data_IF_994011072914
#
_entry.id   IF_994011072914
#
_cell.length_a   1.000
_cell.length_b   1.000
_cell.length_c   1.000
_cell.angle_alpha   90.00
_cell.angle_beta   90.00
_cell.angle_gamma   90.00
#
_symmetry.space_group_name_H-M   'P 1'
#
loop_
_entity.id
_entity.type
_entity.pdbx_description
1 polymer ?
#
# COMPACT_ATOMS: atom_id res chain seq x y z
N UNK A 1 -10.47 -16.79 34.20
CA UNK A 1 -9.96 -16.50 32.66
C UNK A 1 -10.79 -16.83 31.59
N UNK A 2 -11.02 -15.45 31.00
CA UNK A 2 -12.44 -15.70 29.51
C UNK A 2 -11.25 -16.64 29.10
N UNK A 3 -11.29 -17.71 28.44
CA UNK A 3 -11.04 -18.44 26.96
C UNK A 3 -9.91 -17.38 26.00
N UNK A 4 -8.97 -16.89 25.83
CA UNK A 4 -8.16 -16.78 25.04
C UNK A 4 -8.60 -16.96 23.50
N UNK A 5 -9.46 -16.03 22.78
CA UNK A 5 -9.88 -15.98 21.86
C UNK A 5 -8.69 -16.59 21.03
N UNK A 6 -8.57 -17.35 19.85
CA UNK A 6 -7.56 -17.34 19.29
C UNK A 6 -7.46 -16.68 17.65
N UNK A 7 -6.42 -15.74 18.12
CA UNK A 7 -6.30 -15.04 16.70
C UNK A 7 -6.35 -15.39 14.86
N UNK A 8 -5.34 -16.98 15.34
CA UNK A 8 -5.09 -17.17 14.16
C UNK A 8 -6.25 -18.43 13.86
N UNK A 9 -7.41 -18.25 13.48
CA UNK A 9 -8.45 -18.74 12.79
C UNK A 9 -8.17 -18.84 11.33
N UNK A 10 -8.93 -19.80 10.79
CA UNK A 10 -9.06 -20.18 9.44
C UNK A 10 -9.68 -18.83 8.38
N UNK A 11 -10.30 -18.29 9.20
CA UNK A 11 -10.84 -17.13 8.35
C UNK A 11 -9.80 -15.45 8.53
N UNK A 12 -9.59 -15.49 9.58
CA UNK A 12 -8.36 -14.80 9.73
C UNK A 12 -6.74 -14.74 8.81
N UNK A 13 -6.81 -16.17 8.49
CA UNK A 13 -5.66 -16.50 7.68
C UNK A 13 -6.25 -16.41 5.97
N UNK A 14 -7.50 -17.17 5.64
CA UNK A 14 -8.23 -16.79 4.37
C UNK A 14 -8.12 -15.10 3.75
N UNK A 15 -8.83 -14.64 4.85
CA UNK A 15 -8.28 -13.30 4.43
C UNK A 15 -6.69 -12.50 4.38
N UNK A 16 -6.37 -13.13 4.66
CA UNK A 16 -4.61 -12.55 5.19
C UNK A 16 -4.01 -12.72 3.82
N UNK A 17 -4.16 -14.30 3.05
CA UNK A 17 -3.78 -15.18 2.40
C UNK A 17 -4.76 -14.31 1.11
N UNK A 18 -5.32 -13.97 0.69
CA UNK A 18 -6.34 -13.45 -0.14
C UNK A 18 -5.45 -12.04 -0.29
N UNK A 19 -5.37 -11.16 0.65
CA UNK A 19 -4.99 -9.83 0.28
C UNK A 19 -3.49 -10.11 -0.27
N UNK A 20 -2.62 -10.70 0.35
CA UNK A 20 -1.34 -11.03 -0.04
C UNK A 20 -1.67 -10.93 -0.97
N UNK A 21 -2.35 -12.27 -1.98
CA UNK A 21 -2.21 -12.33 -3.60
C UNK A 21 -2.81 -11.17 -4.00
N UNK A 22 -3.39 -10.42 -3.88
CA UNK A 22 -3.38 -9.32 -4.88
C UNK A 22 -2.83 -7.96 -4.71
N UNK A 23 -1.94 -8.06 -3.29
CA UNK A 23 -0.70 -7.03 -3.23
C UNK A 23 0.44 -7.40 -4.17
N UNK A 24 0.31 -8.93 -3.98
CA UNK A 24 2.20 -9.34 -4.72
C UNK A 24 1.40 -9.31 -6.45
N UNK A 25 0.29 -9.68 -6.95
CA UNK A 25 0.18 -9.35 -8.38
C UNK A 25 0.15 -7.58 -8.32
N UNK A 26 -0.45 -7.16 -7.54
CA UNK A 26 -0.42 -4.93 -7.84
C UNK A 26 1.12 -4.62 -7.69
N UNK A 27 1.66 -5.11 -6.83
CA UNK A 27 3.53 -4.64 -6.94
C UNK A 27 4.03 -5.56 -7.90
N UNK A 28 3.58 -6.85 -8.26
CA UNK A 28 4.30 -7.20 -9.32
C UNK A 28 4.56 -6.21 -10.49
N UNK A 29 3.10 -6.33 -11.46
CA UNK A 29 2.93 -5.46 -11.77
C UNK A 29 3.42 -3.90 -12.51
N UNK A 30 3.36 -3.50 -10.81
CA UNK A 30 3.83 -2.08 -10.71
C UNK A 30 5.05 -1.81 -10.94
N UNK A 31 5.95 -2.98 -11.40
CA UNK A 31 8.01 -2.82 -10.93
C UNK A 31 7.69 -3.05 -12.16
N UNK A 32 6.89 -4.64 -13.36
CA UNK A 32 7.33 -4.57 -14.32
C UNK A 32 6.68 -4.25 -15.32
N UNK A 33 5.47 -3.72 -15.18
CA UNK A 33 4.67 -3.06 -16.79
C UNK A 33 5.61 -1.97 -17.32
N UNK A 34 6.13 -0.42 -16.31
CA UNK A 34 6.92 0.24 -16.79
C UNK A 34 8.10 -0.62 -18.39
N UNK A 35 8.49 -1.59 -17.84
CA UNK A 35 9.61 -1.93 -18.64
C UNK A 35 8.37 -2.97 -19.89
N UNK A 36 7.19 -3.65 -19.66
CA UNK A 36 5.87 -4.16 -21.01
C UNK A 36 5.82 -2.49 -21.44
N UNK A 37 5.46 -1.53 -21.10
CA UNK A 37 5.33 -0.22 -22.39
C UNK A 37 6.53 0.09 -22.88
N UNK A 38 7.83 0.27 -22.24
CA UNK A 38 9.06 0.59 -23.24
C UNK A 38 9.45 -0.40 -24.28
N UNK A 39 9.68 -1.61 -23.89
CA UNK A 39 10.30 -3.12 -24.65
C UNK A 39 9.66 -3.33 -25.61
N UNK A 40 7.38 -3.35 -25.37
CA UNK A 40 6.83 -4.22 -26.17
C UNK A 40 5.76 -3.45 -27.04
N UNK A 41 5.68 -2.14 -26.29
CA UNK A 41 4.26 -1.38 -26.63
C UNK A 41 5.02 -0.49 -27.76
N UNK A 42 6.47 0.03 -27.25
CA UNK A 42 7.76 1.45 -28.00
C UNK A 42 6.77 2.54 -27.53
N UNK A 43 6.53 2.18 -26.00
CA UNK A 43 6.35 3.50 -25.18
C UNK A 43 7.67 4.10 -24.75
N UNK A 44 7.27 5.32 -23.82
CA UNK A 44 8.21 6.26 -23.47
C UNK A 44 7.75 6.00 -21.99
N UNK A 45 8.97 6.88 -21.07
CA UNK A 45 8.52 6.51 -19.30
C UNK A 45 7.58 7.33 -18.87
N UNK A 46 7.06 8.84 -19.47
CA UNK A 46 5.97 9.36 -19.06
C UNK A 46 4.79 8.69 -19.33
N UNK A 47 4.72 7.24 -20.33
CA UNK A 47 3.41 6.71 -20.76
C UNK A 47 3.60 5.22 -19.89
N UNK A 48 4.84 5.30 -19.36
CA UNK A 48 5.25 3.72 -18.37
C UNK A 48 4.41 4.71 -16.96
N UNK A 49 4.88 5.62 -16.62
CA UNK A 49 4.33 6.39 -15.34
C UNK A 49 2.66 6.38 -15.09
N UNK A 50 2.64 7.01 -17.00
CA UNK A 50 0.71 6.64 -16.64
C UNK A 50 0.41 5.45 -16.52
N UNK A 51 0.79 4.41 -16.43
CA UNK A 51 0.24 2.77 -16.16
C UNK A 51 -0.34 2.66 -14.68
N UNK A 52 0.31 3.10 -13.55
CA UNK A 52 0.25 2.71 -11.81
C UNK A 52 -0.30 3.94 -11.76
N UNK A 53 -0.25 5.32 -12.49
CA UNK A 53 -0.89 6.25 -12.09
C UNK A 53 -2.61 6.37 -12.60
N UNK A 54 -2.72 5.29 -13.51
CA UNK A 54 -4.24 5.33 -13.64
C UNK A 54 -4.88 3.88 -12.87
N UNK A 55 -4.06 3.22 -12.42
CA UNK A 55 -4.60 2.68 -11.66
C UNK A 55 -5.03 2.68 -10.59
N UNK A 56 -4.06 3.77 -9.89
CA UNK A 56 -4.03 4.19 -8.50
C UNK A 56 -5.22 5.07 -8.21
N UNK A 57 -5.40 6.20 -9.22
CA UNK A 57 -6.43 7.04 -9.24
C UNK A 57 -7.73 6.30 -9.39
N UNK A 58 -7.95 5.45 -10.26
CA UNK A 58 -9.18 4.72 -9.65
C UNK A 58 -9.53 3.68 -9.17
N UNK A 59 -8.02 3.45 -8.39
CA UNK A 59 -8.18 2.94 -6.87
C UNK A 59 -8.85 3.87 -5.61
N UNK A 60 -8.38 5.21 -5.58
CA UNK A 60 -8.81 6.09 -4.89
C UNK A 60 -9.97 7.04 -5.41
N UNK A 61 -10.28 6.32 -6.50
CA UNK A 61 -11.76 7.08 -6.63
C UNK A 61 -13.00 6.02 -6.06
N UNK A 62 -12.20 4.71 -6.06
CA UNK A 62 -13.27 3.50 -5.65
C UNK A 62 -13.50 3.27 -4.51
N UNK A 63 -12.65 3.87 -3.42
CA UNK A 63 -12.56 3.96 -1.70
C UNK A 63 -13.84 4.62 -0.64
N UNK A 64 -13.91 5.49 -1.27
CA UNK A 64 -15.26 6.40 -0.61
C UNK A 64 -16.57 5.35 -0.87
N UNK A 65 -16.20 5.00 -2.52
CA UNK A 65 -17.94 4.12 -2.14
C UNK A 65 -17.70 2.54 -1.67
N UNK A 66 -16.63 2.19 -2.02
CA UNK A 66 -16.51 0.66 -1.20
C UNK A 66 -16.35 0.98 0.71
N UNK A 67 -15.99 1.93 0.62
CA UNK A 67 -16.00 2.31 2.59
C UNK A 67 -17.35 2.14 2.86
N UNK A 68 -18.17 3.25 1.62
CA UNK A 68 -20.06 2.91 2.51
C UNK A 68 -20.53 2.36 2.25
N UNK A 69 -20.39 1.51 1.41
CA UNK A 69 -20.84 -0.30 0.90
C UNK A 69 -20.35 -0.77 1.71
N UNK A 70 -19.40 -1.40 2.76
CA UNK A 70 -19.05 -1.94 3.62
C UNK A 70 -19.91 -1.50 5.10
N UNK A 71 -20.71 -0.26 5.10
CA UNK A 71 -21.73 -0.62 6.30
C UNK A 71 -22.94 -1.18 6.24
N UNK A 72 -22.94 -1.41 4.56
CA UNK A 72 -24.20 -2.33 4.24
C UNK A 72 -24.06 -3.85 4.52
N UNK A 73 -25.66 -4.52 4.26
CA UNK A 73 -25.67 -6.00 4.19
C UNK A 73 -24.52 -6.75 2.92
N UNK A 74 -24.39 -6.01 2.18
CA UNK A 74 -23.83 -6.70 1.02
C UNK A 74 -22.80 -6.87 1.09
N UNK A 75 -21.68 -6.40 1.73
CA UNK A 75 -20.21 -5.93 1.95
C UNK A 75 -19.62 -7.35 1.83
N UNK A 76 -19.56 -8.57 1.78
CA UNK A 76 -19.49 -10.16 1.00
C UNK A 76 -19.45 -9.94 -0.06
N UNK A 77 -20.85 -10.06 -0.53
CA UNK A 77 -20.94 -9.74 -1.65
C UNK A 77 -20.23 -8.85 -2.86
N UNK A 78 -19.76 -8.16 -2.12
CA UNK A 78 -19.01 -6.46 -3.06
C UNK A 78 -17.34 -7.37 -2.72
N UNK A 79 -17.19 -7.62 -1.75
CA UNK A 79 -15.77 -8.00 -1.62
C UNK A 79 -15.73 -9.43 -2.88
N UNK A 80 -16.01 -10.14 -3.45
CA UNK A 80 -16.26 -11.45 -4.49
C UNK A 80 -16.77 -10.93 -5.72
N UNK A 81 -17.44 -9.91 -5.45
CA UNK A 81 -17.56 -9.32 -7.07
C UNK A 81 -16.06 -8.66 -7.79
N UNK A 82 -15.53 -7.80 -6.58
CA UNK A 82 -14.89 -6.90 -6.64
C UNK A 82 -13.49 -7.55 -6.92
N UNK A 83 -13.38 -9.09 -5.99
CA UNK A 83 -12.39 -9.41 -6.12
C UNK A 83 -12.10 -10.42 -7.37
N UNK A 84 -13.60 -10.93 -7.93
CA UNK A 84 -13.66 -11.25 -9.33
C UNK A 84 -13.38 -10.65 -10.44
N UNK A 85 -13.40 -9.24 -10.33
CA UNK A 85 -13.62 -8.60 -11.50
C UNK A 85 -11.82 -7.96 -11.29
N UNK A 86 -11.40 -7.90 -10.01
CA UNK A 86 -9.98 -7.86 -10.24
C UNK A 86 -9.10 -9.29 -10.96
N UNK A 87 -9.55 -10.56 -10.48
CA UNK A 87 -8.77 -11.52 -11.32
C UNK A 87 -9.24 -11.84 -12.79
N UNK A 88 -10.55 -11.12 -13.26
CA UNK A 88 -11.09 -11.34 -14.43
C UNK A 88 -9.61 -10.67 -15.21
N UNK A 89 -9.74 -9.61 -15.01
CA UNK A 89 -8.63 -8.29 -15.18
C UNK A 89 -7.25 -8.57 -15.83
N UNK A 90 -6.76 -9.64 -14.95
CA UNK A 90 -5.55 -10.44 -14.87
C UNK A 90 -5.07 -11.33 -16.09
N UNK A 91 -6.69 -11.87 -16.53
CA UNK A 91 -6.19 -12.76 -17.40
C UNK A 91 -6.35 -11.71 -18.83
N UNK A 92 -6.23 -11.03 -18.63
CA UNK A 92 -6.72 -9.74 -20.35
C UNK A 92 -5.46 -9.35 -20.38
N UNK A 93 -3.88 -8.85 -19.70
CA UNK A 93 -2.82 -8.74 -19.66
C UNK A 93 -2.04 -9.59 -20.89
N UNK A 94 -1.93 -10.28 -21.15
CA UNK A 94 -1.23 -11.38 -22.29
C UNK A 94 -1.63 -11.23 -23.47
N UNK A 95 -3.57 -10.53 -23.32
CA UNK A 95 -3.82 -10.15 -25.15
C UNK A 95 -3.54 -8.48 -25.31
N UNK A 96 -2.75 -7.88 -24.27
CA UNK A 96 -2.47 -6.27 -24.62
C UNK A 96 -1.85 -6.32 -25.81
N UNK A 97 -2.61 -5.17 -26.73
CA UNK A 97 -1.40 -4.46 -28.37
C UNK A 97 -1.36 -3.98 -28.41
N UNK A 98 -1.94 -2.68 -27.69
CA UNK A 98 -1.81 -1.12 -27.34
C UNK A 98 -1.78 -0.65 -25.88
N UNK A 99 -1.24 1.00 -26.08
CA UNK A 99 -1.33 1.01 -24.69
C UNK A 99 -2.07 1.95 -23.98
N UNK A 100 -3.58 2.40 -25.34
CA UNK A 100 -4.66 3.15 -24.68
C UNK A 100 -5.77 1.52 -24.07
N UNK A 101 -5.20 0.60 -24.57
CA UNK A 101 -6.30 -0.60 -23.81
C UNK A 101 -5.52 -1.34 -22.57
N UNK A 102 -4.45 -1.32 -22.37
CA UNK A 102 -3.27 -1.06 -21.34
C UNK A 102 -4.24 0.04 -20.24
N UNK A 103 -4.46 1.40 -20.61
CA UNK A 103 -4.95 2.16 -19.49
C UNK A 103 -6.65 1.83 -19.27
N UNK A 104 -7.11 1.31 -20.56
CA UNK A 104 -8.61 0.88 -19.57
C UNK A 104 -8.38 -0.32 -19.34
N UNK A 105 -7.63 -1.19 -19.24
CA UNK A 105 -7.29 -2.34 -18.43
C UNK A 105 -7.00 -2.03 -17.11
N UNK A 106 -6.27 -1.20 -17.04
CA UNK A 106 -5.60 -0.45 -15.82
C UNK A 106 -6.86 0.00 -14.90
N UNK A 107 -7.42 1.11 -15.68
CA UNK A 107 -8.08 1.71 -14.75
C UNK A 107 -9.54 0.78 -14.11
N UNK A 108 -9.82 -0.19 -15.03
CA UNK A 108 -10.61 -1.09 -14.54
C UNK A 108 -10.50 -1.65 -13.42
N UNK A 109 -9.06 -2.15 -13.50
CA UNK A 109 -8.19 -2.98 -12.53
C UNK A 109 -7.79 -2.58 -11.18
N UNK A 110 -7.78 -1.31 -11.23
CA UNK A 110 -7.58 -0.36 -10.30
C UNK A 110 -8.79 -0.03 -9.46
N UNK A 111 -9.45 0.15 -10.32
CA UNK A 111 -11.19 0.95 -9.29
C UNK A 111 -11.45 -1.09 -8.40
N UNK A 112 -11.01 -1.86 -9.28
CA UNK A 112 -11.89 -3.21 -8.56
C UNK A 112 -10.69 -3.54 -7.56
N UNK A 113 -9.39 -3.23 -7.31
CA UNK A 113 -8.32 -3.04 -6.52
C UNK A 113 -9.00 -2.27 -4.96
N UNK A 114 -9.29 -1.15 -5.39
CA UNK A 114 -9.49 -0.61 -4.53
C UNK A 114 -10.43 -0.67 -3.68
N UNK A 115 -11.44 -1.74 -4.34
CA UNK A 115 -12.80 -1.94 -3.73
C UNK A 115 -12.43 -3.46 -2.83
N UNK A 116 -11.88 -4.11 -3.41
CA UNK A 116 -11.55 -5.48 -2.73
C UNK A 116 -10.22 -5.42 -1.67
N UNK A 117 -9.80 -4.16 -1.41
CA UNK A 117 -9.01 -4.27 -0.61
C UNK A 117 -9.36 -3.54 0.75
N UNK A 118 -10.28 -2.03 0.32
CA UNK A 118 -10.85 -1.44 1.41
C UNK A 118 -12.14 -2.75 1.65
N UNK A 119 -12.53 -3.68 1.37
CA UNK A 119 -13.24 -4.66 1.93
C UNK A 119 -12.57 -5.91 2.79
N UNK A 120 -11.34 -5.78 2.30
CA UNK A 120 -10.36 -6.87 2.82
C UNK A 120 -10.19 -6.46 4.14
N UNK A 121 -10.16 -5.10 4.69
CA UNK A 121 -9.14 -4.35 5.15
C UNK A 121 -10.48 -3.96 6.14
N UNK A 122 -11.49 -3.75 6.23
CA UNK A 122 -12.76 -3.59 6.70
C UNK A 122 -13.06 -5.25 7.50
N UNK A 123 -13.82 -6.30 6.45
CA UNK A 123 -13.94 -7.59 7.14
C UNK A 123 -12.51 -8.52 8.11
N UNK A 124 -11.37 -8.03 7.58
CA UNK A 124 -10.30 -8.61 8.88
C UNK A 124 -10.74 -8.30 9.79
N UNK A 125 -11.17 -7.29 10.53
CA UNK A 125 -11.25 -6.63 11.42
C UNK A 125 -12.14 -7.29 12.63
N UNK A 126 -13.33 -8.14 12.12
CA UNK A 126 -14.21 -8.95 12.01
C UNK A 126 -13.64 -9.95 12.64
N UNK A 127 -12.87 -10.83 12.51
CA UNK A 127 -11.84 -11.78 12.72
C UNK A 127 -10.81 -11.72 13.87
N UNK A 128 -10.22 -10.76 14.48
CA UNK A 128 -9.49 -10.20 15.09
C UNK A 128 -10.59 -9.70 16.60
N UNK A 129 -9.69 -10.52 17.71
CA UNK A 129 -10.43 -10.41 19.15
C UNK A 129 -10.22 -8.96 19.39
N UNK A 130 -11.50 -8.18 19.82
CA UNK A 130 -11.06 -6.84 20.57
C UNK A 130 -9.99 -6.44 21.72
N UNK A 131 -9.43 -7.34 22.12
CA UNK A 131 -8.17 -7.40 22.98
C UNK A 131 -6.94 -7.47 22.45
N UNK A 132 -7.35 -7.88 21.04
CA UNK A 132 -5.92 -8.23 19.97
C UNK A 132 -5.78 -7.60 18.88
N UNK A 133 -6.51 -6.43 18.76
CA UNK A 133 -7.25 -5.78 17.20
C UNK A 133 -5.33 -5.56 16.88
N UNK A 134 -4.62 -4.73 17.71
CA UNK A 134 -3.33 -4.12 17.04
C UNK A 134 -2.28 -5.15 17.07
N UNK A 135 -2.41 -6.21 17.54
CA UNK A 135 -1.81 -7.87 17.03
C UNK A 135 -2.23 -7.89 15.32
N UNK A 136 -3.62 -8.20 15.50
CA UNK A 136 -4.28 -8.94 14.29
C UNK A 136 -3.78 -7.91 13.46
N UNK A 137 -3.88 -6.66 13.03
CA UNK A 137 -4.28 -5.92 11.74
C UNK A 137 -2.67 -5.80 11.42
N UNK A 138 -1.87 -5.80 12.94
CA UNK A 138 -0.17 -5.88 12.59
C UNK A 138 0.38 -6.76 12.00
N UNK A 139 0.03 -7.99 11.91
CA UNK A 139 -0.22 -9.53 10.91
C UNK A 139 -0.63 -9.48 9.51
N UNK A 140 -1.65 -8.81 9.83
CA UNK A 140 -2.29 -8.90 8.48
C UNK A 140 -1.55 -7.61 7.33
N UNK A 141 -1.20 -6.58 8.13
CA UNK A 141 -0.43 -5.29 7.41
C UNK A 141 1.01 -6.17 6.72
N UNK A 142 1.65 -7.09 7.75
CA UNK A 142 3.05 -8.32 7.35
C UNK A 142 2.61 -8.65 6.06
N UNK A 143 1.59 -9.39 5.96
CA UNK A 143 1.24 -9.79 4.59
C UNK A 143 1.29 -9.12 3.64
N UNK A 144 1.00 -7.88 3.78
CA UNK A 144 0.71 -6.54 2.59
C UNK A 144 2.69 -6.38 2.59
N UNK A 145 3.14 -5.95 3.39
CA UNK A 145 4.31 -5.61 3.50
C UNK A 145 5.41 -7.05 3.13
N UNK A 146 5.09 -8.08 3.21
CA UNK A 146 6.05 -9.62 2.37
C UNK A 146 5.46 -9.35 0.86
N UNK A 147 4.21 -9.08 0.30
CA UNK A 147 3.78 -8.43 -0.83
C UNK A 147 4.64 -7.53 -1.65
N UNK A 148 4.78 -6.51 -0.84
CA UNK A 148 5.24 -5.06 -1.69
C UNK A 148 6.65 -5.54 -2.22
N UNK A 149 7.33 -6.87 -1.53
CA UNK A 149 8.68 -7.02 -1.29
C UNK A 149 8.76 -8.49 -2.35
N UNK A 150 8.12 -9.48 -2.36
CA UNK A 150 7.98 -10.48 -3.46
C UNK A 150 7.34 -10.15 -4.77
N UNK A 151 6.73 -9.32 -4.91
CA UNK A 151 6.15 -8.65 -5.75
C UNK A 151 6.87 -8.69 -7.21
N UNK A 152 7.56 -7.26 -6.75
CA UNK A 152 8.60 -6.91 -7.51
C UNK A 152 9.64 -7.95 -8.31
N UNK A 153 9.97 -8.61 -6.61
CA UNK A 153 11.10 -9.65 -7.12
C UNK A 153 10.90 -10.45 -8.26
N UNK A 154 9.73 -11.07 -7.85
CA UNK A 154 9.46 -12.63 -8.26
C UNK A 154 9.18 -12.21 -10.02
N UNK A 155 8.03 -10.51 -10.12
CA UNK A 155 8.09 -10.02 -11.44
C UNK A 155 9.26 -10.05 -11.82
N UNK A 156 9.83 -9.34 -11.75
CA UNK A 156 11.35 -8.84 -12.25
C UNK A 156 12.62 -10.17 -12.67
N UNK A 157 12.42 -11.37 -11.65
CA UNK A 157 13.37 -12.75 -12.12
C UNK A 157 12.22 -13.52 -12.97
N UNK A 158 10.83 -13.20 -13.03
CA UNK A 158 10.70 -13.84 -14.23
C UNK A 158 10.38 -13.29 -15.60
N UNK A 159 10.52 -11.84 -16.32
CA UNK A 159 11.11 -11.14 -16.93
C UNK A 159 12.04 -11.10 -17.73
N UNK A 160 13.32 -11.49 -16.91
CA UNK A 160 14.43 -11.32 -16.89
C UNK A 160 14.65 -12.56 -17.83
N UNK A 161 14.17 -14.12 -17.03
CA UNK A 161 14.64 -15.00 -17.30
C UNK A 161 13.75 -15.50 -18.33
N UNK A 162 12.54 -15.94 -18.52
CA UNK A 162 11.74 -16.27 -19.30
C UNK A 162 10.62 -15.06 -19.63
N UNK A 163 9.21 -14.52 -20.07
CA UNK A 163 9.08 -13.71 -20.36
C UNK A 163 7.65 -13.06 -19.38
N UNK A 164 7.09 -11.84 -20.63
CA UNK A 164 6.11 -11.54 -19.63
C UNK A 164 4.67 -12.24 -20.11
N UNK A 165 4.66 -12.54 -20.86
CA UNK A 165 3.36 -14.01 -20.70
C UNK A 165 3.08 -14.97 -19.75
N UNK A 166 4.34 -15.77 -19.46
CA UNK A 166 4.37 -16.32 -17.94
C UNK A 166 4.03 -15.40 -16.75
N UNK A 167 4.64 -14.33 -16.96
CA UNK A 167 4.85 -13.63 -15.39
C UNK A 167 3.22 -13.20 -15.65
N UNK A 168 2.41 -12.98 -16.58
CA UNK A 168 0.69 -12.45 -16.57
C UNK A 168 0.05 -14.20 -15.84
N UNK A 169 -0.13 -14.86 -16.77
CA UNK A 169 -0.49 -16.29 -16.51
C UNK A 169 -0.03 -16.66 -14.93
N UNK A 170 1.28 -16.58 -14.12
CA UNK A 170 1.27 -16.77 -12.80
C UNK A 170 0.57 -15.75 -12.07
N UNK A 171 0.65 -14.64 -12.38
CA UNK A 171 -0.08 -13.75 -11.55
C UNK A 171 -1.88 -14.04 -11.57
N UNK A 172 -2.31 -14.19 -12.48
CA UNK A 172 -3.80 -14.35 -12.67
C UNK A 172 -4.10 -16.07 -11.78
N UNK A 173 -3.19 -16.67 -11.98
CA UNK A 173 -3.00 -17.95 -10.87
C UNK A 173 -3.19 -17.40 -9.55
N UNK A 174 -2.47 -16.49 -8.95
CA UNK A 174 -2.21 -15.75 -7.49
C UNK A 174 -3.48 -15.12 -7.55
N UNK A 175 -4.26 -14.50 -8.80
CA UNK A 175 -5.79 -14.08 -8.40
C UNK A 175 -6.75 -14.95 -8.00
N UNK A 176 -6.85 -16.01 -8.81
CA UNK A 176 -7.25 -17.44 -8.43
C UNK A 176 -7.83 -18.04 -7.20
N UNK A 177 -6.28 -18.19 -6.55
CA UNK A 177 -5.93 -18.25 -5.49
C UNK A 177 -6.81 -17.28 -4.55
N UNK A 178 -6.27 -16.41 -4.67
CA UNK A 178 -6.80 -14.75 -3.44
C UNK A 178 -8.56 -15.43 -3.70
N UNK A 179 -9.27 -15.40 -4.36
CA UNK A 179 -10.66 -15.80 -5.03
C UNK A 179 -10.88 -16.71 -4.31
N UNK A 180 -9.96 -18.15 -4.97
CA UNK A 180 -10.94 -19.15 -3.85
C UNK A 180 -10.87 -19.24 -2.42
N UNK A 181 -9.60 -18.45 -2.06
CA UNK A 181 -9.45 -18.08 -0.54
C UNK A 181 -10.76 -17.23 0.17
N UNK A 182 -10.83 -16.21 -0.82
CA UNK A 182 -12.21 -14.83 -0.88
C UNK A 182 -13.91 -16.10 -0.78
N UNK A 183 -14.02 -16.97 -1.79
CA UNK A 183 -15.47 -17.72 -1.65
C UNK A 183 -15.29 -18.40 -0.38
N UNK A 184 -14.10 -19.44 0.20
CA UNK A 184 -14.30 -20.26 1.23
C UNK A 184 -14.81 -19.38 2.58
N UNK A 185 -13.98 -18.15 2.40
CA UNK A 185 -14.27 -16.87 3.58
C UNK A 185 -15.66 -16.86 3.75
N UNK A 186 -16.49 -16.56 2.63
CA UNK A 186 -17.94 -16.22 2.42
C UNK A 186 -18.77 -17.26 2.76
N UNK A 187 -18.78 -18.97 2.49
CA UNK A 187 -19.18 -20.02 2.85
C UNK A 187 -18.71 -20.36 4.14
N UNK A 188 -17.71 -20.02 4.95
CA UNK A 188 -17.70 -20.30 6.11
C UNK A 188 -18.33 -19.19 7.36
N UNK A 189 -18.53 -18.16 6.60
CA UNK A 189 -19.83 -17.01 7.61
C UNK A 189 -21.13 -17.58 7.14
N UNK A 190 -21.34 -17.84 6.20
CA UNK A 190 -22.80 -18.47 6.05
C UNK A 190 -23.23 -19.22 6.67
N UNK A 191 -22.08 -20.43 6.90
CA UNK A 191 -23.11 -21.38 7.91
C UNK A 191 -22.84 -20.98 9.56
N UNK A 192 -21.90 -19.92 9.57
CA UNK A 192 -21.96 -19.65 10.98
C UNK A 192 -22.85 -18.63 12.08
N UNK A 193 -23.85 -18.03 10.71
CA UNK A 193 -25.11 -17.38 10.79
C UNK A 193 -25.74 -18.46 11.44
N UNK A 194 -26.48 -18.57 13.12
CA UNK A 194 -27.50 -19.23 13.53
C UNK A 194 -28.69 -18.49 12.18
N UNK A 195 -30.34 -19.10 11.70
CA UNK A 195 -30.93 -18.72 11.09
C UNK A 195 -31.82 -18.03 11.81
N UNK A 196 -31.56 -17.50 13.48
CA UNK A 196 -32.27 -16.31 14.04
C UNK A 196 -31.64 -15.42 13.87
N UNK A 197 -30.71 -15.31 13.21
CA UNK A 197 -29.63 -13.57 12.97
C UNK A 197 -30.62 -13.36 11.91
N UNK A 198 -31.49 -13.84 10.80
CA UNK A 198 -32.19 -13.33 9.79
C UNK A 198 -33.09 -11.89 10.15
N UNK A 199 -33.50 -11.82 11.47
CA UNK A 199 -34.46 -10.99 12.06
C UNK A 199 -34.28 -9.78 12.62
N UNK A 200 -32.86 -9.47 12.13
CA UNK A 200 -31.99 -7.97 12.71
C UNK A 200 -32.99 -7.28 11.85
N UNK A 201 -33.97 -6.13 12.37
CA UNK A 201 -34.36 -5.66 11.73
C UNK A 201 -33.36 -4.86 10.98
N UNK A 202 -34.02 -4.06 9.74
CA UNK A 202 -33.09 -4.10 8.84
C UNK A 202 -32.88 -2.10 9.39
N UNK A 203 -31.09 -1.24 9.20
CA UNK A 203 -31.31 0.10 9.73
C UNK A 203 -32.15 1.03 9.55
N UNK A 204 -33.45 1.19 10.46
CA UNK A 204 -34.58 1.88 10.33
C UNK A 204 -34.05 2.62 9.32
N UNK A 205 -34.58 2.78 7.97
CA UNK A 205 -34.93 3.90 7.01
C UNK A 205 -35.18 5.11 7.46
N UNK A 206 -35.19 5.42 8.61
CA UNK A 206 -35.02 7.20 9.17
C UNK A 206 -34.25 8.22 7.85
N UNK A 207 -35.70 8.48 6.66
CA UNK A 207 -35.88 9.79 6.11
C UNK A 207 -34.51 9.50 5.54
N UNK A 208 -34.35 8.83 3.91
CA UNK A 208 -33.71 9.51 2.71
C UNK A 208 -34.11 10.56 2.37
N UNK A 209 -33.15 11.85 3.75
CA UNK A 209 -33.11 12.97 3.16
C UNK A 209 -31.36 12.84 2.27
N UNK A 210 -31.94 13.48 1.03
CA UNK A 210 -30.33 13.59 0.18
C UNK A 210 -29.50 14.35 1.17
N UNK A 211 -28.98 13.61 1.51
CA UNK A 211 -27.73 14.36 2.54
C UNK A 211 -26.67 14.92 1.90
N UNK A 212 -27.03 15.92 1.65
CA UNK A 212 -26.04 17.07 0.94
C UNK A 212 -24.54 16.13 0.68
N UNK A 213 -23.50 15.74 -0.23
CA UNK A 213 -22.21 15.55 -0.28
C UNK A 213 -21.79 16.13 0.90
N UNK A 214 -21.03 15.38 2.07
CA UNK A 214 -20.61 16.12 3.04
C UNK A 214 -19.12 15.37 3.10
N UNK A 215 -17.64 16.16 2.64
CA UNK A 215 -16.79 15.74 2.31
C UNK A 215 -16.03 15.45 4.04
N UNK A 216 -17.01 15.96 5.09
CA UNK A 216 -16.08 15.20 5.97
C UNK A 216 -16.47 13.92 6.71
N UNK A 217 -17.57 13.18 5.95
CA UNK A 217 -17.68 12.01 5.98
C UNK A 217 -16.68 11.01 5.17
N UNK A 218 -15.85 11.30 4.98
CA UNK A 218 -15.02 10.92 3.77
C UNK A 218 -13.26 10.69 3.89
N UNK A 219 -13.23 11.74 5.06
CA UNK A 219 -11.90 12.28 4.86
C UNK A 219 -12.00 13.09 6.59
N UNK A 220 -10.93 12.45 7.24
CA UNK A 220 -10.82 12.70 8.94
C UNK A 220 -9.61 14.30 8.82
N UNK A 221 -10.13 15.12 9.13
CA UNK A 221 -8.90 16.81 9.47
C UNK A 221 -8.09 16.56 10.10
N UNK A 222 -7.91 15.70 11.38
CA UNK A 222 -6.94 15.58 12.17
C UNK A 222 -5.85 14.94 11.69
N UNK A 223 -6.00 13.69 10.68
CA UNK A 223 -5.01 12.83 9.80
C UNK A 223 -5.02 13.64 8.36
N UNK A 224 -5.17 14.78 8.02
CA UNK A 224 -4.72 15.20 7.16
C UNK A 224 -3.14 16.13 7.37
N UNK A 225 -2.67 16.57 8.05
CA UNK A 225 -1.17 17.10 7.74
C UNK A 225 -0.32 16.24 8.02
N UNK A 226 -0.28 15.00 8.92
CA UNK A 226 0.71 13.64 8.67
C UNK A 226 0.83 13.00 7.21
N UNK A 227 -0.79 12.94 6.59
CA UNK A 227 -1.02 12.42 5.41
C UNK A 227 -0.13 12.98 4.30
N UNK A 228 -0.69 14.55 4.45
CA UNK A 228 0.58 14.86 3.56
C UNK A 228 1.94 15.06 3.21
N UNK A 229 2.55 14.88 4.62
CA UNK A 229 3.29 14.28 4.86
C UNK A 229 4.16 12.80 4.09
N UNK A 230 3.24 11.50 4.17
CA UNK A 230 3.04 10.90 3.49
C UNK A 230 2.71 10.68 2.19
N UNK A 231 2.06 11.91 1.66
CA UNK A 231 1.99 11.83 0.25
C UNK A 231 3.38 12.39 -0.28
N UNK A 232 4.10 13.36 0.21
CA UNK A 232 5.55 13.86 -0.45
C UNK A 232 6.46 12.54 -0.26
N UNK A 233 6.64 11.99 0.48
CA UNK A 233 7.47 10.30 0.66
C UNK A 233 7.39 9.41 -0.20
N UNK A 234 5.53 9.31 -0.86
CA UNK A 234 5.18 8.53 -1.65
C UNK A 234 5.39 9.06 -3.16
N UNK A 235 5.43 10.35 -3.51
CA UNK A 235 5.73 10.40 -4.90
C UNK A 235 7.13 9.97 -5.04
N UNK A 236 8.28 10.09 -3.81
CA UNK A 236 9.51 9.41 -4.23
C UNK A 236 9.54 8.55 -4.20
N UNK A 237 8.77 7.76 -3.36
CA UNK A 237 8.83 5.89 -3.47
C UNK A 237 8.34 5.69 -5.05
N UNK A 238 7.28 6.21 -5.63
CA UNK A 238 7.04 6.04 -6.53
C UNK A 238 8.13 5.71 -7.96
N UNK A 239 9.24 6.28 -7.37
CA UNK A 239 10.03 6.32 -8.86
C UNK A 239 10.74 4.94 -8.29
N UNK A 240 11.37 4.53 -7.12
CA UNK A 240 11.48 3.02 -7.06
C UNK A 240 10.26 2.45 -7.35
N UNK A 241 9.41 2.02 -7.44
CA UNK A 241 8.57 1.29 -7.49
C UNK A 241 8.43 0.98 -8.98
N UNK A 242 8.31 1.87 -9.91
CA UNK A 242 7.91 2.34 -10.94
C UNK A 242 9.66 1.90 -11.99
N UNK A 243 10.45 3.04 -11.71
CA UNK A 243 11.72 2.88 -12.70
C UNK A 243 13.35 2.22 -12.18
N UNK A 244 12.91 2.05 -10.72
CA UNK A 244 14.50 1.15 -10.77
C UNK A 244 14.45 -0.26 -12.21
N UNK A 245 14.08 -0.61 -12.44
CA UNK A 245 14.20 -1.83 -13.13
C UNK A 245 14.69 -0.77 -15.09
N UNK A 246 13.89 0.09 -15.02
CA UNK A 246 14.34 0.96 -16.34
C UNK A 246 15.77 1.49 -16.16
N UNK A 247 16.39 2.18 -14.92
CA UNK A 247 17.13 2.64 -14.17
C UNK A 247 18.37 1.70 -14.24
N UNK A 248 18.11 0.60 -13.71
CA UNK A 248 19.35 -1.00 -13.80
C UNK A 248 19.59 -0.78 -15.13
N UNK A 249 18.39 -0.76 -16.43
CA UNK A 249 19.35 -1.31 -17.82
C UNK A 249 19.88 0.04 -18.43
N UNK A 250 19.88 1.26 -17.91
CA UNK A 250 20.22 2.49 -18.46
C UNK A 250 21.91 2.50 -17.97
N UNK A 251 22.15 2.03 -16.83
CA UNK A 251 23.50 2.13 -16.00
C UNK A 251 23.73 0.60 -16.82
N UNK A 252 23.32 -0.25 -16.99
CA UNK A 252 24.13 -1.45 -17.00
C UNK A 252 23.87 -2.41 -16.17
N UNK A 253 23.16 -2.11 -15.38
CA UNK A 253 22.86 -3.58 -14.02
C UNK A 253 22.01 -4.28 -13.81
N UNK A 254 20.83 -4.53 -15.38
CA UNK A 254 19.80 -5.07 -15.55
C UNK A 254 19.95 -6.07 -14.39
N UNK A 255 20.69 -7.11 -14.09
CA UNK A 255 20.54 -8.55 -13.60
C UNK A 255 20.77 -8.10 -11.90
N UNK A 256 21.09 -6.94 -11.58
CA UNK A 256 21.02 -6.69 -9.88
C UNK A 256 19.23 -5.92 -9.98
N UNK A 257 18.40 -5.87 -10.69
CA UNK A 257 17.36 -4.83 -10.47
C UNK A 257 16.13 -5.94 -9.70
N UNK A 258 16.27 -7.51 -9.78
CA UNK A 258 15.84 -8.02 -8.65
C UNK A 258 16.41 -8.28 -7.84
N UNK A 259 17.21 -8.23 -7.45
CA UNK A 259 17.88 -8.09 -5.97
C UNK A 259 17.66 -7.18 -5.33
N UNK A 260 17.71 -5.96 -6.24
CA UNK A 260 17.59 -4.87 -5.45
C UNK A 260 15.96 -5.03 -4.43
N UNK A 261 15.27 -5.48 -4.84
CA UNK A 261 13.85 -5.35 -3.98
C UNK A 261 14.16 -6.31 -2.90
N UNK A 262 15.03 -7.41 -2.84
CA UNK A 262 14.94 -7.94 -2.05
C UNK A 262 16.32 -7.55 -1.09
N UNK A 263 16.98 -7.21 -1.10
CA UNK A 263 17.91 -6.22 -0.28
C UNK A 263 17.08 -5.32 0.44
N UNK A 264 15.82 -4.50 -0.37
CA UNK A 264 15.70 -3.76 0.10
C UNK A 264 14.10 -3.86 1.08
N UNK A 265 13.87 -5.20 0.87
CA UNK A 265 13.25 -6.01 1.77
C UNK A 265 13.38 -6.72 2.75
N UNK A 266 14.22 -7.49 3.41
CA UNK A 266 15.25 -7.85 4.19
C UNK A 266 15.59 -6.70 4.92
N UNK A 267 16.19 -5.38 4.66
CA UNK A 267 16.16 -4.45 5.23
C UNK A 267 14.92 -3.78 5.84
N UNK A 268 13.82 -4.04 5.19
CA UNK A 268 12.44 -3.25 5.70
C UNK A 268 12.09 -4.27 6.74
N UNK A 269 12.29 -6.06 6.99
CA UNK A 269 12.10 -6.69 8.08
C UNK A 269 13.19 -6.61 9.05
N UNK A 270 14.26 -6.52 8.41
CA UNK A 270 15.17 -6.48 9.61
C UNK A 270 15.45 -5.27 10.83
N UNK A 271 15.00 -3.85 10.08
CA UNK A 271 14.36 -2.97 10.65
C UNK A 271 13.19 -2.92 11.36
N UNK A 272 12.16 -3.76 11.39
CA UNK A 272 10.78 -3.88 12.09
C UNK A 272 11.08 -3.87 13.95
N UNK A 273 12.31 -5.16 14.35
CA UNK A 273 11.89 -5.19 15.39
C UNK A 273 12.71 -4.02 16.49
N UNK A 274 13.39 -3.58 15.54
CA UNK A 274 13.74 -1.84 16.34
C UNK A 274 13.25 -0.38 16.43
N UNK A 275 12.66 -0.73 15.23
CA UNK A 275 11.79 0.84 14.56
C UNK A 275 10.50 0.70 15.27
N UNK A 276 9.58 -0.42 15.81
CA UNK A 276 8.89 -0.64 16.60
C UNK A 276 8.60 -0.12 17.96
N UNK A 277 9.98 -0.72 18.41
CA UNK A 277 9.97 -0.26 19.83
C UNK A 277 10.69 0.70 20.25
N UNK A 278 11.53 1.70 19.04
CA UNK A 278 11.49 2.82 19.47
C UNK A 278 10.69 4.36 19.01
N UNK A 279 9.99 3.47 17.96
CA UNK A 279 8.32 4.58 17.61
C UNK A 279 7.82 4.44 19.82
N UNK A 280 7.64 3.93 20.26
CA UNK A 280 6.82 3.59 21.41
C UNK A 280 7.41 4.17 22.51
N UNK A 281 8.55 3.54 22.53
CA UNK A 281 9.77 4.42 23.59
C UNK A 281 9.93 5.88 23.31
N UNK A 282 10.24 6.76 22.15
CA UNK A 282 10.31 7.66 21.93
C UNK A 282 9.87 8.60 21.34
N UNK A 283 9.99 10.15 21.66
CA UNK A 283 9.47 11.15 21.15
C UNK A 283 9.16 10.73 19.57
N UNK A 284 8.25 10.98 18.51
CA UNK A 284 8.50 10.50 17.12
C UNK A 284 9.11 11.68 16.49
N UNK A 285 9.70 12.37 16.53
CA UNK A 285 10.99 13.32 15.48
C UNK A 285 11.90 12.60 16.18
N UNK A 286 12.71 11.47 17.15
CA UNK A 286 13.89 10.87 17.03
C UNK A 286 13.80 9.47 16.11
N UNK A 287 12.39 9.21 15.76
CA UNK A 287 12.33 8.27 14.74
C UNK A 287 12.19 8.70 13.32
N UNK A 288 11.33 10.02 12.79
CA UNK A 288 11.26 11.03 12.22
C UNK A 288 12.42 10.93 10.85
N UNK A 289 13.23 11.74 11.68
CA UNK A 289 14.28 12.62 10.71
C UNK A 289 15.32 12.12 10.78
N UNK A 290 16.02 10.80 11.30
CA UNK A 290 16.58 9.72 10.86
C UNK A 290 15.92 9.05 9.73
N UNK A 291 14.93 8.78 9.80
CA UNK A 291 14.48 7.74 8.77
C UNK A 291 14.33 8.72 7.42
N UNK A 292 14.06 9.62 7.48
CA UNK A 292 13.72 10.67 6.37
C UNK A 292 15.51 10.99 5.77
N UNK A 293 16.19 11.10 6.71
CA UNK A 293 17.33 11.77 6.49
C UNK A 293 18.20 9.86 5.69
N UNK A 294 17.46 8.94 5.95
CA UNK A 294 18.56 7.49 5.48
C UNK A 294 17.92 7.51 4.29
N UNK A 295 16.53 8.30 4.11
CA UNK A 295 15.75 7.99 2.64
C UNK A 295 16.32 9.02 1.47
N UNK A 296 16.65 10.07 2.14
CA UNK A 296 17.12 11.22 1.40
C UNK A 296 18.66 10.25 0.80
N UNK A 297 19.98 9.80 1.55
CA UNK A 297 20.69 9.38 1.35
C UNK A 297 20.75 8.29 0.38
N UNK A 298 19.89 7.06 0.78
CA UNK A 298 19.43 6.17 -0.16
C UNK A 298 19.13 6.67 -1.86
N UNK A 299 18.30 7.73 -1.74
CA UNK A 299 17.77 8.35 -3.27
C UNK A 299 19.31 8.71 -3.77
N UNK A 300 20.14 9.28 -3.08
CA UNK A 300 21.37 10.20 -3.76
C UNK A 300 22.29 9.62 -3.93
N UNK A 301 22.67 8.16 -3.22
CA UNK A 301 23.23 7.06 -3.18
C UNK A 301 22.87 6.06 -4.78
N UNK A 302 21.46 6.14 -4.80
CA UNK A 302 20.57 5.64 -6.36
C UNK A 302 21.10 6.20 -7.15
N UNK A 303 20.55 7.67 -7.57
CA UNK A 303 20.70 8.63 -8.20
C UNK A 303 22.56 8.56 -8.81
N UNK A 304 23.56 8.24 -8.02
CA UNK A 304 24.82 8.22 -8.21
C UNK A 304 25.41 6.78 -8.17
N UNK A 305 24.90 5.91 -8.38
CA UNK A 305 24.99 4.63 -8.81
C UNK A 305 26.00 3.75 -9.85
N UNK A 306 26.83 3.28 -9.96
CA UNK A 306 27.85 3.23 -10.77
C UNK A 306 28.42 2.03 -11.26
N UNK A 307 27.84 0.89 -10.01
CA UNK A 307 28.41 -0.43 -9.65
C UNK A 307 27.13 -1.01 -8.90
N UNK A 308 27.20 -2.53 -8.87
CA UNK A 308 26.26 -3.30 -8.58
C UNK A 308 25.96 -2.85 -6.78
N UNK A 309 27.37 -2.84 -5.98
CA UNK A 309 27.19 -2.61 -4.75
C UNK A 309 26.60 -1.38 -4.27
N UNK A 310 26.82 -0.23 -4.92
CA UNK A 310 25.91 1.11 -4.71
C UNK A 310 24.93 0.72 -4.92
N UNK A 311 24.12 0.25 -5.99
CA UNK A 311 22.68 0.05 -6.37
C UNK A 311 21.92 -0.64 -5.38
N UNK A 312 22.89 -2.06 -5.09
CA UNK A 312 21.73 -2.59 -4.03
C UNK A 312 22.20 -1.87 -2.48
N UNK A 313 23.37 -1.51 -1.92
CA UNK A 313 23.44 -0.68 -0.99
C UNK A 313 22.41 0.78 -1.14
N UNK A 314 22.10 1.46 -1.79
CA UNK A 314 20.82 2.22 -1.98
C UNK A 314 19.60 1.48 -2.00
N UNK A 315 19.29 0.16 -2.22
CA UNK A 315 17.84 -0.51 -1.87
C UNK A 315 18.29 -0.40 -0.31
N UNK A 316 19.04 -0.67 0.35
CA UNK A 316 19.26 -1.26 1.85
C UNK A 316 18.74 -0.13 2.88
N UNK A 317 19.59 1.03 1.63
CA UNK A 317 19.49 2.69 2.96
C UNK A 317 17.90 2.98 2.88
N UNK A 318 17.74 2.40 1.56
CA UNK A 318 16.09 3.54 1.30
C UNK A 318 15.15 2.21 2.28
N UNK A 319 14.94 0.80 2.03
CA UNK A 319 14.51 0.04 2.74
C UNK A 319 14.78 0.30 4.61
N UNK A 320 15.86 0.60 5.07
CA UNK A 320 15.71 1.23 6.30
C UNK A 320 15.08 2.77 6.36
N UNK A 321 15.17 3.83 5.81
CA UNK A 321 14.42 4.52 5.44
C UNK A 321 13.30 4.60 5.21
N UNK A 322 12.90 4.36 4.39
CA UNK A 322 11.10 4.66 4.03
C UNK A 322 10.09 3.52 4.27
N UNK A 323 11.02 1.92 4.45
CA UNK A 323 10.43 0.66 5.18
C UNK A 323 9.78 0.94 6.89
N UNK A 324 11.21 1.55 7.47
CA UNK A 324 10.83 2.46 8.43
C UNK A 324 9.63 3.76 8.90
N UNK A 325 10.10 4.34 8.11
CA UNK A 325 8.95 5.34 8.14
C UNK A 325 7.47 5.79 8.13
N UNK A 326 6.98 4.85 7.10
CA UNK A 326 5.90 4.72 6.29
C UNK A 326 4.67 4.11 7.57
N UNK A 327 5.11 3.10 7.89
CA UNK A 327 4.28 2.76 9.32
C UNK A 327 4.16 3.20 10.63
N UNK A 328 5.39 4.39 10.29
CA UNK A 328 4.99 5.15 11.63
C UNK A 328 4.23 6.40 11.90
N UNK A 329 4.50 6.86 9.59
CA UNK A 329 3.51 7.86 9.76
C UNK A 329 2.02 7.54 9.60
N UNK A 330 1.56 6.27 9.28
CA UNK A 330 0.29 5.42 9.58
C UNK A 330 -0.48 5.69 10.81
N UNK A 331 0.51 5.06 11.76
CA UNK A 331 0.55 5.01 13.25
C UNK A 331 0.18 6.45 13.93
N UNK A 332 1.06 7.77 13.46
CA UNK A 332 0.50 8.99 13.91
C UNK A 332 -0.58 9.16 13.32
N UNK A 333 -1.03 9.33 11.81
CA UNK A 333 -2.34 9.49 11.07
C UNK A 333 -3.45 8.97 11.98
N UNK A 334 -3.72 7.47 12.45
CA UNK A 334 -4.53 6.88 13.23
C UNK A 334 -4.39 7.30 14.64
N UNK A 335 -3.55 7.68 15.52
CA UNK A 335 -3.14 8.36 16.72
C UNK A 335 -3.83 10.02 17.04
N UNK A 336 -4.08 10.22 15.56
CA UNK A 336 -4.05 11.98 15.59
C UNK A 336 -5.60 12.24 15.21
N UNK A 337 -6.69 11.20 15.13
CA UNK A 337 -7.87 10.84 14.99
C UNK A 337 -8.50 10.14 16.70
N UNK A 338 -10.03 10.72 17.05
CA UNK A 338 -10.52 9.98 17.72
C UNK A 338 -11.25 8.49 17.94
N UNK A 339 -10.95 7.80 18.71
CA UNK A 339 -11.30 6.62 18.93
C UNK A 339 -12.40 6.32 17.73
N UNK A 340 -13.26 6.74 17.76
CA UNK A 340 -14.62 6.34 16.66
C UNK A 340 -14.18 6.62 15.64
N UNK A 341 -13.17 7.56 14.84
CA UNK A 341 -12.67 7.85 13.31
C UNK A 341 -11.12 6.94 13.43
N UNK A 342 -10.91 6.23 13.48
CA UNK A 342 -9.57 5.09 13.14
C UNK A 342 -10.08 4.70 11.63
N UNK A 343 -10.78 4.54 11.50
CA UNK A 343 -11.27 3.75 9.82
C UNK A 343 -10.64 4.81 8.76
N UNK A 344 -11.30 5.75 9.26
CA UNK A 344 -11.31 7.25 8.54
C UNK A 344 -10.02 7.59 8.51
N UNK A 345 -9.37 7.88 9.43
CA UNK A 345 -8.11 8.44 9.33
C UNK A 345 -6.88 7.37 8.88
N UNK A 346 -7.46 6.36 8.70
CA UNK A 346 -6.74 5.41 7.96
C UNK A 346 -7.01 5.43 6.76
N UNK A 347 -8.42 5.58 6.08
CA UNK A 347 -8.68 6.03 5.01
C UNK A 347 -7.84 7.28 4.45
N UNK A 348 -8.16 8.71 4.84
CA UNK A 348 -7.34 9.37 4.89
C UNK A 348 -5.87 9.17 4.18
N UNK A 349 -5.12 8.70 5.65
CA UNK A 349 -3.77 8.52 5.17
C UNK A 349 -3.28 7.63 3.80
N UNK A 350 -4.17 6.37 3.44
CA UNK A 350 -4.37 5.75 1.86
C UNK A 350 -4.40 6.67 0.82
N UNK A 351 -5.73 7.18 1.11
CA UNK A 351 -6.20 8.44 0.11
C UNK A 351 -4.65 9.12 -0.58
N UNK A 352 -4.08 9.50 0.39
CA UNK A 352 -3.14 10.53 0.09
C UNK A 352 -1.78 9.82 0.03
N UNK A 353 -1.47 8.69 0.73
CA UNK A 353 -0.39 7.55 -0.01
C UNK A 353 -0.50 7.99 -1.28
N UNK A 354 -1.75 6.81 -1.71
CA UNK A 354 -1.71 6.28 -3.02
C UNK A 354 -1.68 7.33 -4.01
N UNK A 355 -2.19 8.67 -3.82
CA UNK A 355 -2.32 9.48 -4.37
C UNK A 355 -1.33 9.70 -5.21
N UNK A 356 -0.26 10.02 -3.65
CA UNK A 356 1.15 10.36 -3.83
C UNK A 356 2.31 9.77 -5.08
N UNK A 357 1.66 8.38 -4.40
CA UNK A 357 2.32 7.31 -5.87
C UNK A 357 1.72 7.71 -6.93
N UNK A 358 0.40 7.95 -7.06
CA UNK A 358 0.16 7.97 -8.86
C UNK A 358 0.46 9.10 -9.28
N UNK A 359 0.58 9.99 -8.09
CA UNK A 359 0.94 11.65 -8.87
C UNK A 359 2.17 11.77 -9.19
N UNK A 360 3.34 10.83 -8.59
CA UNK A 360 4.84 10.73 -8.54
C UNK A 360 4.85 10.16 -9.63
N UNK A 361 4.31 9.00 -9.91
CA UNK A 361 4.80 8.10 -10.94
C UNK A 361 4.22 8.46 -12.24
N UNK A 362 3.85 9.55 -12.44
CA UNK A 362 3.33 10.42 -13.85
C UNK A 362 4.33 11.93 -13.74
N UNK A 363 4.60 12.41 -12.92
CA UNK A 363 5.27 13.91 -13.07
C UNK A 363 7.21 13.20 -12.95
N UNK A 364 7.17 12.01 -11.92
CA UNK A 364 8.48 11.54 -12.45
C UNK A 364 8.96 11.10 -13.46
N UNK A 365 7.83 10.19 -14.50
CA UNK A 365 7.58 9.47 -15.04
C UNK A 365 8.04 10.74 -16.41
N UNK A 366 7.56 11.59 -16.00
CA UNK A 366 7.41 12.92 -17.21
C UNK A 366 8.87 13.54 -17.41
N UNK A 367 9.68 13.89 -16.30
CA UNK A 367 10.62 14.20 -15.91
C UNK A 367 11.97 13.34 -16.15
N UNK A 368 11.98 11.80 -16.16
CA UNK A 368 12.98 11.16 -16.75
C UNK A 368 12.55 10.52 -18.73
N UNK A 369 11.69 11.29 -18.79
CA UNK A 369 11.56 11.46 -20.78
C UNK A 369 12.25 12.70 -20.48
N UNK A 370 11.54 13.35 -20.44
CA UNK A 370 12.58 15.51 -20.59
C UNK A 370 13.81 15.17 -20.23
N UNK A 371 14.52 14.35 -19.14
CA UNK A 371 16.02 14.12 -18.91
C UNK A 371 16.82 12.98 -18.84
N UNK A 372 16.81 12.41 -17.96
CA UNK A 372 17.31 10.77 -17.63
C UNK A 372 16.45 10.63 -16.17
N UNK A 373 16.69 9.14 -15.91
CA UNK A 373 16.61 8.68 -14.71
C UNK A 373 17.39 9.10 -13.47
N UNK A 374 18.33 9.73 -13.53
CA UNK A 374 19.75 10.24 -12.31
C UNK A 374 18.60 11.50 -12.19
N UNK A 375 18.17 12.37 -13.03
CA UNK A 375 17.53 13.92 -12.65
C UNK A 375 16.18 13.32 -12.00
N UNK A 376 15.37 12.47 -12.43
CA UNK A 376 13.90 12.35 -11.59
C UNK A 376 14.22 11.19 -10.33
N UNK A 377 15.44 10.88 -9.68
CA UNK A 377 15.74 10.42 -8.72
C UNK A 377 16.19 12.03 -7.57
N UNK A 378 16.95 12.50 -8.41
CA UNK A 378 17.13 14.12 -7.33
C UNK A 378 15.74 14.59 -7.48
N UNK A 379 14.89 14.73 -8.22
CA UNK A 379 13.85 15.32 -8.14
C UNK A 379 13.06 14.79 -7.12
N UNK A 380 12.96 13.28 -6.68
CA UNK A 380 12.07 12.53 -5.76
C UNK A 380 13.14 13.25 -4.50
N UNK A 381 14.18 13.42 -4.35
CA UNK A 381 14.96 13.67 -2.97
C UNK A 381 14.10 15.31 -2.76
N UNK A 382 13.89 16.00 -3.94
CA UNK A 382 13.13 17.20 -3.25
C UNK A 382 11.59 17.03 -2.82
N UNK A 383 11.01 16.04 -3.23
CA UNK A 383 9.89 15.64 -2.57
C UNK A 383 9.90 15.57 -1.01
N UNK A 384 10.97 14.57 -1.40
CA UNK A 384 11.24 14.43 0.42
C UNK A 384 11.27 15.30 1.19
N UNK A 385 12.48 16.49 0.89
CA UNK A 385 12.75 17.19 1.77
C UNK A 385 11.49 18.18 1.67
N UNK A 386 10.33 18.63 0.79
CA UNK A 386 9.30 19.26 1.04
C UNK A 386 8.11 18.86 1.86
N UNK A 387 8.63 17.19 1.95
CA UNK A 387 7.49 16.31 3.16
C UNK A 387 7.88 16.42 4.69
N UNK A 388 9.96 16.90 4.48
CA UNK A 388 10.21 16.98 5.48
C UNK A 388 10.04 18.04 6.66
N UNK A 389 9.74 19.25 5.44
CA UNK A 389 9.36 20.77 5.76
C UNK A 389 7.91 20.89 6.29
N UNK A 390 6.93 20.18 5.55
CA UNK A 390 5.49 19.87 6.04
C UNK A 390 5.69 19.14 7.28
N UNK A 391 6.14 18.40 7.78
CA UNK A 391 6.15 17.65 8.99
C UNK A 391 7.14 18.71 9.97
N UNK A 392 8.06 19.60 9.64
CA UNK A 392 8.84 20.53 10.67
C UNK A 392 7.73 21.31 11.16
N UNK A 393 7.04 21.86 10.12
CA UNK A 393 5.99 23.21 10.07
C UNK A 393 4.91 22.53 10.99
N UNK A 394 4.22 21.43 10.26
CA UNK A 394 2.97 21.25 10.88
C UNK A 394 2.68 20.69 12.03
N UNK A 395 4.40 19.52 12.62
CA UNK A 395 3.92 18.32 13.07
C UNK A 395 4.87 18.91 14.68
N UNK A 396 6.46 19.31 13.75
CA UNK A 396 6.94 19.33 14.83
C UNK A 396 6.90 19.50 16.64
N UNK A 397 6.34 20.71 16.71
CA UNK A 397 6.21 21.49 17.95
C UNK A 397 4.53 20.59 18.47
N UNK A 398 4.26 19.52 17.40
CA UNK A 398 2.76 19.09 18.58
C UNK A 398 3.12 17.87 19.51
N UNK A 399 2.93 17.85 20.41
CA UNK A 399 2.87 17.02 21.89
C UNK A 399 2.49 15.55 21.15
N UNK A 400 3.25 14.95 21.46
CA UNK A 400 3.17 13.40 20.94
C UNK A 400 2.17 12.81 22.31
N UNK A 401 0.79 12.34 21.92
CA UNK A 401 0.54 12.14 23.38
C UNK A 401 0.98 10.39 23.61
N UNK A 402 1.66 10.83 24.86
CA UNK A 402 2.22 9.59 25.45
C UNK A 402 1.48 8.56 25.52
N UNK A 403 2.34 6.89 25.20
CA UNK A 403 1.53 6.09 25.16
C UNK A 403 0.99 5.50 26.45
N UNK A 404 -0.57 4.90 26.49
CA UNK A 404 -0.81 4.51 27.41
C UNK A 404 -0.40 3.77 28.75
N UNK A 405 0.42 2.99 28.17
CA UNK A 405 1.27 2.35 29.32
C UNK A 405 2.31 3.26 30.05
N UNK A 406 2.77 4.55 29.40
CA UNK A 406 3.22 5.87 30.53
C UNK A 406 1.92 6.23 31.53
N UNK A 407 1.20 6.53 30.52
CA UNK A 407 -0.16 7.11 31.78
C UNK A 407 -0.59 6.26 32.68
N UNK A 408 -0.60 5.11 32.45
CA UNK A 408 -0.67 3.70 33.38
C UNK A 408 0.19 3.63 34.29
N UNK A 409 1.53 3.04 34.04
CA UNK A 409 2.64 3.55 35.25
C UNK A 409 3.02 4.88 35.55
N UNK A 410 2.33 5.90 35.26
CA UNK A 410 2.51 7.49 36.05
C UNK A 410 0.78 7.01 36.91
N UNK A 411 -0.01 6.79 36.59
CA UNK A 411 -1.24 6.57 37.85
C UNK A 411 -1.13 5.41 38.62
N UNK A 412 0.23 4.42 38.53
CA UNK A 412 -0.05 3.69 39.37
C UNK A 412 1.18 4.17 40.17
N UNK A 413 2.00 5.26 40.17
CA UNK A 413 3.23 5.71 40.90
C UNK A 413 2.46 7.22 41.79
N UNK A 414 1.67 7.58 41.58
CA UNK A 414 0.62 8.39 41.99
C UNK A 414 -0.51 8.47 42.96
#
# INVERSE_FOLDING_TARGET
LEPQQRLWTRNFLFICFSSFFFFITFYSMTATLPTFVTDHLGGNQQQAGLVLTTFVIAAVIMRPFAGRWMDGPMRLTIMLVATAVFMVCSFFYPMISGFGVLLLLRFIHGFSFGAATTANGTIVTEFIPDNRKGEGLGYYTLFMNLAMVLGPFIGLLIIQNVNFNTLFYLLSAFCVIGMLLSIRLVRSQAKSVPAAAADRPAPSKSGAAKERFNWRNYIEPSSIPISLVAMFLAIAYASILSFVPSYADEIGLKSYSSYYFIVYAVMIVAARPFTGKLFDRLPRNYLVYPTIALYVIGLAVLATAHSGFLFLLSGAVIGLGFGSLSPCLQTIAVQSAPKSKVGLATATYFIFFDGGIGIGSALLGGIATATNNRIMYLCGIVSVLIGALVYYLLLHRRPSRPSRQVQAQSAQSA
#
